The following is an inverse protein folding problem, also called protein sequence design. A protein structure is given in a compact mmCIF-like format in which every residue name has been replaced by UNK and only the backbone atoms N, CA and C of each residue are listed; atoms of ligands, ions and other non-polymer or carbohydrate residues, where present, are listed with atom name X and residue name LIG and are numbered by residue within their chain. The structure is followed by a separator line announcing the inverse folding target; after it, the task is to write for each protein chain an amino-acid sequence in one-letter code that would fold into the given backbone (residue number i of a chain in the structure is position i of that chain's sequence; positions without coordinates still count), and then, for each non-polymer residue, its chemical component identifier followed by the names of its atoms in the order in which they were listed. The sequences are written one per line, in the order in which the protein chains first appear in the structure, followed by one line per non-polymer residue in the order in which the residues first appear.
data_IF_209908177098
#
_entry.id   IF_209908177098
#
_cell.length_a   1.000
_cell.length_b   1.000
_cell.length_c   1.000
_cell.angle_alpha   90.00
_cell.angle_beta   90.00
_cell.angle_gamma   90.00
#
_symmetry.space_group_name_H-M   'P 1'
#
loop_
_entity.id
_entity.type
_entity.pdbx_description
1 polymer ?
#
# COMPACT_ATOMS: atom_id res chain seq x y z
N UNK A 1 -13.91 4.00 -1.80
CA UNK A 1 -13.43 3.86 -0.44
C UNK A 1 -14.05 4.62 0.42
N UNK A 2 -14.48 4.44 1.83
CA UNK A 2 -15.10 5.36 2.88
C UNK A 2 -14.33 6.65 3.11
N UNK A 3 -14.60 7.69 3.22
CA UNK A 3 -13.89 9.03 3.89
C UNK A 3 -13.25 8.27 5.42
N UNK A 4 -13.41 7.88 6.29
CA UNK A 4 -12.97 7.65 7.58
C UNK A 4 -12.07 6.67 7.33
N UNK A 5 -11.69 5.88 6.42
CA UNK A 5 -10.55 4.51 6.38
C UNK A 5 -9.60 5.61 5.51
N UNK A 6 -9.75 6.78 4.86
CA UNK A 6 -8.58 7.60 4.17
C UNK A 6 -8.09 8.88 4.96
N UNK A 7 -9.32 9.13 6.29
CA UNK A 7 -8.78 9.62 7.09
C UNK A 7 -7.67 9.06 8.54
N UNK A 8 -8.23 7.85 8.72
CA UNK A 8 -7.45 6.75 9.69
C UNK A 8 -6.09 6.86 9.04
N UNK A 9 -5.96 6.66 7.39
CA UNK A 9 -4.70 6.10 6.90
C UNK A 9 -3.61 7.39 7.21
N UNK A 10 -4.07 8.98 6.76
CA UNK A 10 -3.48 9.86 7.06
C UNK A 10 -2.82 10.56 8.73
N UNK A 11 -3.99 10.11 9.16
CA UNK A 11 -3.78 9.87 10.95
C UNK A 11 -2.23 9.00 11.54
N UNK A 12 -2.32 7.55 11.12
CA UNK A 12 -1.73 6.86 11.42
C UNK A 12 -0.17 7.29 10.63
N UNK A 13 0.06 7.55 9.24
CA UNK A 13 1.12 8.62 8.83
C UNK A 13 1.51 9.56 9.61
N UNK A 14 0.69 10.16 9.97
CA UNK A 14 1.12 11.45 11.11
C UNK A 14 1.75 10.81 12.18
N UNK A 15 0.78 9.74 13.14
CA UNK A 15 1.27 9.57 14.03
C UNK A 15 3.38 8.57 14.18
N UNK A 16 3.09 7.98 13.06
CA UNK A 16 4.14 7.23 12.66
C UNK A 16 5.25 8.21 13.03
N UNK A 17 5.21 9.03 11.69
CA UNK A 17 6.60 10.58 11.93
C UNK A 17 6.99 11.04 12.99
N UNK A 18 5.50 11.10 13.70
CA UNK A 18 5.69 11.89 15.13
C UNK A 18 6.80 10.91 16.16
N UNK A 19 6.03 9.92 16.17
CA UNK A 19 6.90 8.77 16.76
C UNK A 19 8.52 9.00 16.52
N UNK A 20 8.97 8.82 15.07
CA UNK A 20 10.56 8.87 14.65
C UNK A 20 11.26 9.99 15.11
N UNK A 21 10.51 11.02 15.44
CA UNK A 21 11.06 12.67 15.59
C UNK A 21 11.25 12.04 16.94
N UNK A 22 10.45 11.74 17.66
CA UNK A 22 10.57 11.90 19.04
C UNK A 22 11.69 11.19 19.70
N UNK A 23 11.78 9.58 18.59
CA UNK A 23 13.61 9.02 18.76
C UNK A 23 14.26 9.62 18.41
N UNK A 24 14.29 10.92 17.62
CA UNK A 24 15.39 11.44 17.07
C UNK A 24 15.73 10.46 16.16
N UNK A 25 15.09 9.71 15.04
CA UNK A 25 15.23 8.71 14.31
C UNK A 25 15.82 9.64 12.87
N UNK A 26 16.92 9.55 12.59
CA UNK A 26 17.22 10.03 11.22
C UNK A 26 16.45 9.86 10.26
N UNK A 27 15.53 10.74 9.57
CA UNK A 27 14.43 11.11 8.63
C UNK A 27 15.32 10.50 7.15
N UNK A 28 15.27 9.32 7.39
CA UNK A 28 16.00 8.19 6.09
C UNK A 28 15.00 8.54 5.00
N UNK A 29 14.81 9.69 4.36
CA UNK A 29 13.94 9.52 3.32
C UNK A 29 13.94 8.27 2.36
N UNK A 30 14.97 7.95 2.11
CA UNK A 30 14.79 6.44 1.26
C UNK A 30 14.17 5.78 1.63
N UNK A 31 13.93 5.43 3.11
CA UNK A 31 12.64 4.41 3.85
C UNK A 31 11.12 4.46 3.02
N UNK A 32 11.20 6.01 3.03
CA UNK A 32 9.78 6.49 2.66
C UNK A 32 9.66 5.81 0.72
N UNK A 33 11.05 6.36 0.29
CA UNK A 33 10.77 5.91 -1.20
C UNK A 33 10.76 4.46 -1.09
N UNK A 34 11.25 3.47 -0.50
CA UNK A 34 11.34 2.36 -0.33
C UNK A 34 10.03 1.69 -0.39
N UNK A 35 9.24 2.19 0.71
CA UNK A 35 7.77 2.05 1.12
C UNK A 35 6.82 1.86 0.10
N UNK A 36 6.72 3.27 -0.72
CA UNK A 36 6.14 3.63 -1.78
C UNK A 36 6.32 2.37 -3.04
N UNK A 37 7.64 1.84 -3.52
CA UNK A 37 8.48 1.12 -4.26
C UNK A 37 7.46 -0.19 -4.20
N UNK A 38 7.30 -0.44 -2.65
CA UNK A 38 7.17 -2.11 -2.38
C UNK A 38 5.24 -2.06 -2.40
N UNK A 39 4.94 -0.89 -1.84
CA UNK A 39 3.46 -0.79 -2.11
C UNK A 39 3.02 -1.01 -3.66
N UNK A 40 3.65 -0.26 -4.93
CA UNK A 40 3.63 -0.35 -5.96
C UNK A 40 3.53 -1.78 -6.57
N UNK A 41 4.85 -2.35 -6.08
CA UNK A 41 4.84 -3.48 -6.47
C UNK A 41 3.96 -4.91 -5.66
N UNK A 42 3.57 -4.57 -5.25
CA UNK A 42 2.01 -5.53 -4.28
C UNK A 42 1.02 -5.64 -4.92
N UNK A 43 0.75 -3.56 -5.39
CA UNK A 43 -0.36 -3.30 -6.03
C UNK A 43 -0.36 -4.35 -7.67
N UNK A 44 0.94 -4.46 -8.31
CA UNK A 44 0.96 -4.69 -9.50
C UNK A 44 0.63 -6.27 -9.34
N UNK A 45 1.27 -6.84 -8.39
CA UNK A 45 1.22 -8.71 -8.01
C UNK A 45 -0.27 -8.91 -8.08
N UNK A 46 -1.14 -7.33 -7.20
CA UNK A 46 -2.61 -7.98 -7.32
C UNK A 46 -3.29 -7.97 -8.43
N UNK A 47 -2.62 -7.01 -9.60
CA UNK A 47 -3.42 -6.68 -10.52
C UNK A 47 -3.26 -7.96 -11.48
N UNK A 48 -1.78 -8.53 -11.85
CA UNK A 48 -1.61 -9.52 -12.30
C UNK A 48 -2.36 -10.97 -12.31
N UNK A 49 -2.15 -11.12 -10.75
CA UNK A 49 -3.40 -12.41 -9.81
C UNK A 49 -4.86 -11.99 -10.48
N UNK A 50 -5.33 -11.23 -10.20
CA UNK A 50 -6.78 -10.61 -10.46
C UNK A 50 -7.06 -10.92 -12.17
N UNK A 51 -6.17 -10.43 -12.82
CA UNK A 51 -6.33 -10.74 -14.60
C UNK A 51 -6.20 -12.09 -14.87
N UNK A 52 -5.61 -13.06 -14.43
CA UNK A 52 -5.47 -14.47 -14.52
C UNK A 52 -6.41 -15.22 -14.06
N UNK A 53 -7.36 -14.72 -12.85
CA UNK A 53 -8.54 -15.01 -12.15
C UNK A 53 -9.73 -14.60 -13.09
N UNK A 54 -9.28 -13.49 -13.80
CA UNK A 54 -10.81 -13.35 -14.43
C UNK A 54 -11.00 -13.77 -15.84
N UNK A 55 -9.53 -14.30 -16.35
CA UNK A 55 -9.35 -14.80 -17.84
C UNK A 55 -9.82 -16.27 -17.05
N UNK A 56 -9.32 -17.29 -16.60
CA UNK A 56 -9.94 -18.80 -16.31
C UNK A 56 -11.44 -18.48 -16.31
N UNK A 57 -11.95 -17.84 -15.24
CA UNK A 57 -13.74 -17.57 -15.25
C UNK A 57 -14.34 -17.82 -16.75
N UNK A 58 -13.56 -17.19 -17.64
CA UNK A 58 -14.44 -17.00 -18.86
C UNK A 58 -14.27 -18.19 -20.21
N UNK A 59 -13.61 -19.36 -19.21
CA UNK A 59 -13.11 -20.85 -20.28
C UNK A 59 -13.98 -21.89 -19.61
N UNK A 60 -15.01 -21.32 -18.31
CA UNK A 60 -15.72 -22.66 -18.23
C UNK A 60 -17.12 -22.79 -18.86
N UNK A 61 -17.12 -23.58 -19.75
CA UNK A 61 -18.81 -23.50 -20.43
C UNK A 61 -19.57 -23.96 -19.13
N UNK A 62 -20.66 -23.41 -18.89
CA UNK A 62 -22.00 -22.88 -18.50
C UNK A 62 -22.40 -24.23 -18.40
#
# INVERSE_FOLDING_TARGET
MKIGVWLGIIISALLSFAVAIFYEQPIHWYLLVLLIIIGFFINTIIIILKLQDESNVKDEPK
#
